data_IF_526957667430
#
_entry.id   IF_526957667430
#
_cell.length_a   1.000
_cell.length_b   1.000
_cell.length_c   1.000
_cell.angle_alpha   90.00
_cell.angle_beta   90.00
_cell.angle_gamma   90.00
#
_symmetry.space_group_name_H-M   'P 1'
#
loop_
_entity.id
_entity.type
_entity.pdbx_description
1 polymer ?
#
# COMPACT_ATOMS: atom_id res chain seq x y z
N UNK A 1 59.43 15.31 12.11
CA UNK A 1 59.13 16.07 11.37
C UNK A 1 58.17 16.35 10.27
N UNK A 2 57.17 17.03 10.50
CA UNK A 2 56.89 18.30 10.24
C UNK A 2 56.64 18.57 8.51
N UNK A 3 55.61 18.81 7.84
CA UNK A 3 54.59 19.86 8.44
C UNK A 3 53.41 19.90 7.56
N UNK A 4 52.42 19.48 7.30
CA UNK A 4 51.30 20.94 6.71
C UNK A 4 51.59 22.46 7.28
N UNK A 5 50.88 23.24 6.29
CA UNK A 5 49.78 23.31 5.78
C UNK A 5 49.93 25.00 4.53
N UNK A 6 49.37 25.04 3.68
CA UNK A 6 48.75 26.65 3.28
C UNK A 6 47.32 26.50 2.92
N UNK A 7 46.57 27.03 3.02
CA UNK A 7 45.10 27.93 2.79
C UNK A 7 45.15 29.03 1.90
N UNK A 8 44.26 29.27 1.05
CA UNK A 8 43.59 30.34 0.30
C UNK A 8 42.35 30.25 0.08
N UNK A 9 41.45 31.13 1.36
CA UNK A 9 40.14 32.28 0.85
C UNK A 9 39.93 32.07 -0.48
N UNK A 10 38.36 32.76 -0.50
CA UNK A 10 37.44 32.62 -0.38
C UNK A 10 37.21 34.69 -1.06
N UNK A 11 36.10 34.49 -1.80
CA UNK A 11 34.87 35.34 -2.21
C UNK A 11 33.69 34.95 -2.93
N UNK A 12 32.61 34.84 -2.42
CA UNK A 12 31.48 35.70 -1.59
C UNK A 12 31.12 36.79 -3.33
N UNK A 13 29.47 36.24 -3.55
CA UNK A 13 28.51 37.37 -3.86
C UNK A 13 28.54 38.00 -4.79
N UNK A 14 27.47 38.51 -4.95
CA UNK A 14 25.94 38.46 -5.04
C UNK A 14 24.92 38.68 -5.91
N UNK A 15 23.57 37.88 -5.79
CA UNK A 15 22.18 38.02 -7.00
C UNK A 15 22.20 39.48 -7.18
N UNK A 16 20.95 39.75 -8.10
CA UNK A 16 19.82 40.99 -8.48
C UNK A 16 19.13 41.05 -7.70
N UNK A 17 18.58 42.18 -7.34
CA UNK A 17 16.86 42.33 -6.82
C UNK A 17 16.50 43.62 -7.72
N UNK A 18 14.78 43.43 -7.81
CA UNK A 18 14.41 44.24 -8.79
C UNK A 18 12.99 44.08 -8.41
N UNK A 19 12.06 43.93 -7.54
CA UNK A 19 11.12 45.72 -8.19
C UNK A 19 10.28 45.48 -8.99
N UNK A 20 9.09 44.86 -9.26
CA UNK A 20 8.09 45.74 -8.88
C UNK A 20 7.02 46.90 -9.61
N UNK A 21 5.75 46.60 -9.82
CA UNK A 21 4.84 47.31 -10.24
C UNK A 21 3.44 46.76 -11.02
N UNK A 22 2.35 46.53 -9.99
CA UNK A 22 1.50 47.26 -9.60
C UNK A 22 0.63 47.49 -10.61
N UNK A 23 -1.10 47.31 -10.98
CA UNK A 23 -2.23 48.22 -10.82
C UNK A 23 -3.07 48.44 -12.51
N UNK A 24 -3.97 47.88 -12.04
CA UNK A 24 -5.36 48.86 -12.79
C UNK A 24 -5.89 47.90 -13.90
N UNK A 25 -7.01 47.83 -14.10
CA UNK A 25 -8.26 48.08 -14.07
C UNK A 25 -9.23 47.94 -14.97
N UNK A 26 -10.46 47.61 -15.42
CA UNK A 26 -11.51 47.58 -16.30
C UNK A 26 -12.65 46.98 -16.25
N UNK A 27 -13.62 47.49 -15.35
CA UNK A 27 -15.22 47.77 -14.98
C UNK A 27 -16.01 47.88 -16.16
N UNK A 28 -17.19 47.04 -17.01
CA UNK A 28 -17.95 47.71 -17.54
C UNK A 28 -19.03 46.69 -17.40
N UNK A 29 -20.37 46.88 -16.71
CA UNK A 29 -21.62 47.00 -16.24
C UNK A 29 -22.63 45.73 -17.45
N UNK A 30 -23.14 45.81 -16.39
CA UNK A 30 -24.71 44.92 -16.55
C UNK A 30 -25.33 45.11 -17.54
N UNK A 31 -26.23 44.44 -17.86
CA UNK A 31 -28.04 44.75 -17.79
C UNK A 31 -28.87 43.53 -17.57
N UNK A 32 -29.94 43.80 -17.11
CA UNK A 32 -30.73 42.77 -16.71
C UNK A 32 -31.89 42.99 -17.56
N UNK A 33 -32.41 41.71 -18.55
CA UNK A 33 -34.22 42.01 -18.80
C UNK A 33 -34.94 40.37 -18.74
N UNK A 34 -35.09 40.19 -18.14
CA UNK A 34 -36.62 39.04 -18.01
C UNK A 34 -36.71 38.08 -18.95
N UNK A 35 -36.86 37.21 -18.27
CA UNK A 35 -37.36 36.20 -19.05
C UNK A 35 -38.79 36.24 -19.78
N UNK A 36 -39.24 35.42 -20.45
CA UNK A 36 -40.51 34.42 -20.55
C UNK A 36 -39.99 33.12 -21.24
N UNK A 37 -40.70 32.37 -20.76
CA UNK A 37 -40.67 30.97 -21.27
C UNK A 37 -41.58 30.43 -22.15
N UNK A 38 -41.22 30.00 -23.50
CA UNK A 38 -42.12 28.96 -24.40
C UNK A 38 -41.66 27.82 -24.95
N UNK A 39 -42.00 26.89 -25.04
CA UNK A 39 -42.12 25.57 -26.14
C UNK A 39 -40.57 25.35 -27.05
N UNK A 40 -40.17 24.43 -27.16
CA UNK A 40 -40.50 22.94 -27.62
C UNK A 40 -39.40 23.25 -29.40
N UNK A 41 -39.22 22.12 -29.58
CA UNK A 41 -39.12 21.89 -30.81
C UNK A 41 -37.55 21.79 -31.73
N UNK A 42 -36.55 21.02 -31.32
CA UNK A 42 -35.43 20.57 -32.19
C UNK A 42 -35.77 19.04 -32.54
N UNK A 43 -35.50 18.71 -33.35
CA UNK A 43 -35.62 17.42 -33.43
C UNK A 43 -34.29 16.82 -34.11
N UNK A 44 -33.70 15.74 -33.79
CA UNK A 44 -32.63 14.97 -34.58
C UNK A 44 -31.65 15.90 -34.97
N UNK A 45 -30.48 15.43 -34.04
CA UNK A 45 -29.03 14.36 -34.42
C UNK A 45 -27.96 15.13 -33.85
N UNK A 46 -28.29 14.22 -32.22
CA UNK A 46 -27.03 14.21 -31.36
C UNK A 46 -27.03 12.82 -30.37
N UNK A 47 -27.73 12.23 -30.95
CA UNK A 47 -27.60 11.30 -29.68
C UNK A 47 -27.33 9.82 -30.55
N UNK A 48 -25.92 9.44 -30.16
CA UNK A 48 -24.95 8.28 -30.85
C UNK A 48 -24.12 8.35 -30.30
N UNK A 49 -23.13 9.68 -29.67
CA UNK A 49 -21.55 9.37 -28.82
C UNK A 49 -21.64 10.16 -27.53
N UNK A 50 -22.43 9.37 -26.80
CA UNK A 50 -21.95 8.91 -25.68
C UNK A 50 -22.87 7.89 -24.53
N UNK A 51 -23.11 6.54 -25.33
CA UNK A 51 -22.98 5.41 -24.29
C UNK A 51 -22.13 4.77 -24.25
N UNK A 52 -21.29 5.49 -23.65
CA UNK A 52 -19.99 4.97 -22.87
C UNK A 52 -20.28 3.79 -21.28
N UNK A 53 -20.78 2.76 -21.99
CA UNK A 53 -21.00 1.65 -20.73
C UNK A 53 -20.17 1.48 -19.70
N UNK A 54 -20.49 2.50 -18.70
CA UNK A 54 -20.13 2.18 -17.44
C UNK A 54 -20.84 0.60 -16.62
N UNK A 55 -20.23 -0.21 -17.00
CA UNK A 55 -21.06 -1.03 -16.55
C UNK A 55 -21.12 -0.71 -15.00
N UNK A 56 -22.29 -1.02 -14.71
CA UNK A 56 -22.51 -0.94 -13.12
C UNK A 56 -21.92 -1.79 -12.00
N UNK A 57 -20.56 -1.84 -12.05
CA UNK A 57 -20.28 -3.40 -11.23
C UNK A 57 -21.09 -2.92 -9.91
N UNK A 58 -22.15 -3.95 -9.71
CA UNK A 58 -23.16 -3.94 -8.12
C UNK A 58 -21.94 -4.25 -6.94
N UNK A 59 -22.28 -3.48 -6.15
CA UNK A 59 -21.05 -3.97 -4.73
C UNK A 59 -21.20 -5.26 -4.66
N UNK A 60 -20.43 -5.68 -3.91
CA UNK A 60 -19.39 -7.17 -4.07
C UNK A 60 -20.26 -7.97 -2.86
N UNK A 61 -21.15 -9.11 -3.33
CA UNK A 61 -22.00 -9.47 -3.21
C UNK A 61 -21.82 -10.65 -2.03
N UNK A 62 -22.01 -10.31 -0.62
CA UNK A 62 -21.94 -11.14 0.47
C UNK A 62 -22.85 -12.10 0.59
N UNK A 63 -22.38 -13.55 0.68
CA UNK A 63 -22.89 -14.95 0.60
C UNK A 63 -22.87 -15.18 1.76
N UNK A 64 -24.09 -15.92 2.27
CA UNK A 64 -23.15 -16.98 3.96
C UNK A 64 -22.63 -18.00 2.85
N UNK A 65 -21.64 -18.08 3.98
CA UNK A 65 -21.21 -19.36 3.90
C UNK A 65 -21.55 -20.77 4.59
N UNK A 66 -21.68 -21.69 4.56
CA UNK A 66 -21.68 -22.96 5.25
C UNK A 66 -20.87 -23.00 6.69
N UNK A 67 -20.04 -22.38 7.38
CA UNK A 67 -19.49 -22.18 8.33
C UNK A 67 -20.18 -20.75 9.49
N UNK A 68 -20.89 -20.25 8.49
CA UNK A 68 -21.52 -18.99 9.49
C UNK A 68 -20.44 -17.86 9.06
N UNK A 69 -19.43 -17.78 8.33
CA UNK A 69 -18.79 -16.88 7.61
C UNK A 69 -19.44 -16.01 6.97
N UNK A 70 -19.92 -14.50 6.40
CA UNK A 70 -19.34 -13.67 5.34
C UNK A 70 -18.41 -13.79 4.10
N UNK A 71 -18.97 -14.74 2.95
CA UNK A 71 -17.74 -14.94 2.20
C UNK A 71 -18.28 -13.76 0.71
N UNK A 72 -17.15 -12.73 0.70
CA UNK A 72 -17.07 -11.84 -0.17
C UNK A 72 -16.53 -12.13 -1.53
N UNK A 73 -17.34 -11.77 -2.48
CA UNK A 73 -17.14 -12.18 -3.85
C UNK A 73 -16.11 -11.06 -4.36
N UNK A 74 -15.03 -11.57 -4.31
CA UNK A 74 -14.03 -10.31 -5.18
C UNK A 74 -13.60 -10.39 -6.94
N UNK A 75 -13.70 -9.92 -7.50
CA UNK A 75 -13.49 -9.42 -8.87
C UNK A 75 -11.91 -9.95 -8.66
N UNK A 76 -11.82 -10.81 -9.65
CA UNK A 76 -10.18 -11.42 -10.46
C UNK A 76 -9.99 -11.11 -11.09
N UNK A 77 -8.80 -10.95 -11.53
CA UNK A 77 -7.95 -10.98 -12.71
C UNK A 77 -7.14 -11.59 -13.03
N UNK A 78 -6.73 -12.83 -13.83
CA UNK A 78 -5.62 -13.39 -13.87
C UNK A 78 -4.75 -12.84 -14.79
N UNK A 79 -3.16 -12.58 -14.80
CA UNK A 79 -2.38 -12.35 -16.07
C UNK A 79 -1.61 -13.54 -16.38
N UNK A 80 -0.60 -13.66 -17.60
CA UNK A 80 -0.31 -14.54 -17.70
C UNK A 80 0.77 -15.61 -16.85
N UNK A 81 0.55 -17.16 -16.61
CA UNK A 81 1.26 -17.67 -15.41
C UNK A 81 0.44 -17.82 -14.10
N UNK A 82 -0.58 -16.39 -13.91
CA UNK A 82 -1.42 -16.46 -12.91
C UNK A 82 -2.31 -17.55 -12.22
N UNK A 83 -2.16 -17.72 -11.19
CA UNK A 83 -3.07 -18.61 -10.24
C UNK A 83 -4.52 -17.99 -9.87
N UNK A 84 -4.98 -18.46 -9.27
CA UNK A 84 -6.32 -17.96 -8.55
C UNK A 84 -6.03 -18.24 -7.14
N UNK A 85 -5.94 -17.18 -5.92
CA UNK A 85 -5.77 -17.02 -4.80
C UNK A 85 -6.19 -18.68 -4.38
N UNK A 86 -6.19 -19.18 -3.18
CA UNK A 86 -6.62 -20.72 -3.01
C UNK A 86 -6.66 -20.23 -1.21
N UNK A 87 -7.38 -20.74 -0.49
CA UNK A 87 -7.27 -21.17 1.00
C UNK A 87 -6.97 -22.65 0.91
N UNK A 88 -6.09 -22.74 2.01
CA UNK A 88 -5.36 -24.38 1.89
C UNK A 88 -6.40 -25.25 2.86
N UNK A 89 -6.82 -24.95 3.91
CA UNK A 89 -8.13 -25.33 4.42
C UNK A 89 -9.00 -24.42 4.75
N UNK A 90 -10.54 -25.09 5.29
CA UNK A 90 -11.18 -24.70 5.56
C UNK A 90 -11.05 -23.50 7.02
N UNK A 91 -11.61 -22.49 7.08
CA UNK A 91 -11.43 -21.22 8.18
C UNK A 91 -9.83 -20.89 8.17
N UNK A 92 -8.87 -20.94 7.18
CA UNK A 92 -7.65 -19.93 7.22
C UNK A 92 -8.12 -18.70 6.39
N UNK A 93 -7.15 -18.04 6.83
CA UNK A 93 -7.55 -16.96 7.29
C UNK A 93 -7.04 -15.76 5.77
N UNK A 94 -6.25 -16.71 5.30
CA UNK A 94 -5.38 -15.93 4.03
C UNK A 94 -5.60 -16.96 2.76
N UNK A 95 -5.18 -16.23 1.69
CA UNK A 95 -5.60 -17.15 0.35
C UNK A 95 -4.34 -17.22 -0.05
N UNK A 96 -3.57 -18.27 -0.40
CA UNK A 96 -1.71 -18.45 -0.78
C UNK A 96 -1.64 -17.93 -2.22
N UNK A 97 -0.95 -16.51 -2.52
CA UNK A 97 -0.39 -16.19 -3.25
C UNK A 97 0.74 -16.81 -4.07
N UNK A 98 0.74 -17.54 -5.27
CA UNK A 98 1.90 -18.19 -6.18
C UNK A 98 2.64 -16.80 -7.32
N UNK A 99 4.06 -17.36 -7.37
CA UNK A 99 4.53 -16.64 -8.27
C UNK A 99 4.61 -17.05 -9.60
N UNK A 100 4.34 -15.96 -10.36
CA UNK A 100 4.81 -16.57 -11.56
C UNK A 100 6.07 -16.87 -12.73
N UNK A 101 7.00 -16.25 -11.81
CA UNK A 101 8.73 -16.75 -12.31
C UNK A 101 9.62 -17.07 -11.38
N UNK A 102 10.36 -17.87 -11.84
CA UNK A 102 11.40 -18.77 -10.77
C UNK A 102 12.31 -17.31 -10.52
N UNK A 103 12.69 -17.27 -9.21
CA UNK A 103 13.86 -16.19 -8.08
C UNK A 103 14.32 -17.19 -7.72
N UNK A 104 15.88 -16.73 -7.51
CA UNK A 104 16.58 -17.12 -6.37
C UNK A 104 17.30 -15.68 -5.34
N UNK A 105 17.08 -15.90 -4.17
CA UNK A 105 17.50 -14.94 -3.08
C UNK A 105 18.74 -15.29 -2.45
N UNK A 106 20.06 -14.67 -2.76
CA UNK A 106 21.11 -15.14 -1.67
C UNK A 106 20.78 -14.40 -0.39
N UNK A 107 21.57 -14.91 0.76
CA UNK A 107 21.33 -14.25 2.31
C UNK A 107 21.41 -12.73 1.92
N UNK A 108 20.26 -11.83 2.62
CA UNK A 108 20.14 -10.59 2.66
C UNK A 108 19.40 -9.65 1.11
N UNK A 109 19.32 -10.85 0.01
CA UNK A 109 19.03 -10.12 -0.92
C UNK A 109 17.43 -9.66 -0.82
N UNK A 110 16.72 -9.28 -1.67
CA UNK A 110 15.49 -9.17 -2.13
C UNK A 110 14.94 -8.97 -4.02
N UNK A 111 13.66 -9.33 -4.16
CA UNK A 111 13.22 -8.82 -5.31
C UNK A 111 11.83 -8.99 -5.24
N UNK A 112 11.27 -7.99 -6.30
CA UNK A 112 9.87 -7.65 -6.51
C UNK A 112 9.80 -9.64 -7.74
N UNK A 113 8.67 -10.27 -6.78
CA UNK A 113 7.91 -10.92 -7.55
C UNK A 113 6.77 -10.75 -7.75
N UNK A 114 6.43 -10.92 -9.21
CA UNK A 114 4.73 -11.11 -9.62
C UNK A 114 4.13 -12.27 -9.53
N UNK A 115 2.75 -12.17 -9.25
CA UNK A 115 1.93 -13.50 -9.00
C UNK A 115 0.69 -13.53 -9.59
N UNK A 116 0.80 -12.46 -10.95
CA UNK A 116 -0.40 -12.99 -12.23
C UNK A 116 -1.65 -12.67 -11.52
N UNK A 117 -1.98 -12.15 -10.17
CA UNK A 117 -3.41 -11.87 -9.82
C UNK A 117 -3.29 -10.41 -9.45
N UNK A 118 -4.31 -9.98 -10.32
CA UNK A 118 -5.33 -8.64 -10.31
C UNK A 118 -6.37 -8.47 -9.34
N UNK A 119 -7.01 -7.99 -8.38
CA UNK A 119 -8.19 -7.84 -7.69
C UNK A 119 -8.64 -6.44 -7.76
N UNK A 120 -10.17 -6.22 -7.48
CA UNK A 120 -10.86 -5.56 -7.13
C UNK A 120 -11.66 -5.74 -5.86
N UNK A 121 -10.48 -5.04 -4.72
CA UNK A 121 -11.58 -5.40 -3.59
C UNK A 121 -12.00 -4.00 -3.47
N UNK A 122 -13.58 -3.92 -2.26
CA UNK A 122 -14.44 -3.40 -2.18
C UNK A 122 -14.10 -2.12 -1.14
N UNK A 123 -14.48 -1.39 -1.38
CA UNK A 123 -14.49 -0.20 -0.55
C UNK A 123 -14.70 -0.95 1.02
N UNK A 124 -14.13 -0.06 2.48
CA UNK A 124 -14.48 -0.98 3.53
C UNK A 124 -13.50 -1.97 3.78
N UNK A 125 -13.08 -2.53 2.79
CA UNK A 125 -11.75 -3.50 3.14
C UNK A 125 -10.74 -3.01 2.61
N UNK A 126 -9.60 -3.89 3.06
CA UNK A 126 -8.25 -3.86 2.62
C UNK A 126 -7.28 -5.28 2.14
N UNK A 127 -6.80 -5.20 1.27
CA UNK A 127 -6.22 -6.43 0.68
C UNK A 127 -4.58 -6.71 1.53
N UNK A 128 -4.19 -7.57 2.74
CA UNK A 128 -2.89 -7.64 3.47
C UNK A 128 -2.28 -8.54 3.27
N UNK A 129 -0.85 -8.33 2.40
CA UNK A 129 -0.19 -9.67 2.38
C UNK A 129 0.91 -9.99 2.69
N UNK A 130 0.83 -11.30 3.56
CA UNK A 130 1.57 -11.77 4.78
C UNK A 130 2.67 -12.76 4.60
N UNK A 131 3.79 -12.76 4.96
CA UNK A 131 4.28 -14.11 4.81
C UNK A 131 3.84 -15.22 5.07
N UNK A 132 4.51 -16.62 4.34
CA UNK A 132 3.89 -17.93 4.66
C UNK A 132 4.92 -18.22 6.01
N UNK A 133 4.14 -18.50 6.96
CA UNK A 133 4.80 -19.31 8.08
C UNK A 133 5.78 -20.49 8.15
N UNK A 134 5.43 -21.43 7.26
CA UNK A 134 6.62 -22.49 6.95
C UNK A 134 8.17 -21.91 5.98
N UNK A 135 7.62 -20.80 5.18
CA UNK A 135 8.49 -20.29 4.68
C UNK A 135 9.54 -19.73 5.29
N UNK A 136 8.98 -18.89 6.21
CA UNK A 136 9.44 -17.82 7.16
C UNK A 136 10.64 -18.57 8.30
N UNK A 137 10.14 -19.78 8.83
CA UNK A 137 10.62 -20.36 9.96
C UNK A 137 11.79 -21.51 9.07
N UNK A 138 11.56 -22.23 8.32
CA UNK A 138 12.39 -22.98 7.43
C UNK A 138 13.33 -22.46 6.94
N UNK A 139 13.13 -21.14 6.00
CA UNK A 139 13.85 -20.93 4.98
C UNK A 139 14.42 -19.34 5.29
N UNK A 140 14.15 -18.54 6.51
CA UNK A 140 13.86 -16.87 6.44
C UNK A 140 13.56 -16.09 5.59
N UNK A 141 12.65 -16.61 4.36
CA UNK A 141 11.94 -16.04 3.81
C UNK A 141 11.13 -15.02 4.17
N UNK A 142 10.99 -13.94 3.77
CA UNK A 142 10.14 -12.91 4.52
C UNK A 142 9.65 -11.83 3.49
N UNK A 143 8.60 -10.60 3.63
CA UNK A 143 8.62 -9.98 2.91
C UNK A 143 8.42 -8.42 3.36
N UNK A 144 9.55 -7.81 2.88
CA UNK A 144 10.32 -6.27 2.97
C UNK A 144 9.21 -5.29 3.68
N UNK A 145 8.27 -5.19 3.18
CA UNK A 145 6.50 -4.25 3.11
C UNK A 145 5.99 -5.33 4.44
N UNK A 146 5.95 -6.36 5.25
CA UNK A 146 5.17 -7.05 5.66
C UNK A 146 4.45 -6.50 6.96
N UNK A 147 2.93 -6.26 7.19
CA UNK A 147 2.06 -6.42 6.48
C UNK A 147 1.92 -5.49 4.84
N UNK A 148 2.13 -6.02 3.70
CA UNK A 148 1.73 -5.94 2.15
C UNK A 148 0.24 -5.03 2.22
N UNK A 149 0.15 -3.65 2.12
CA UNK A 149 -1.28 -3.24 1.73
C UNK A 149 -1.64 -3.30 0.54
N UNK A 150 -2.94 -3.69 -0.13
CA UNK A 150 -3.17 -3.57 -1.26
C UNK A 150 -4.82 -2.82 -1.10
N UNK A 151 -4.72 -1.78 -1.65
CA UNK A 151 -5.86 -0.81 -1.28
C UNK A 151 -7.13 -0.94 -2.26
N UNK A 152 -7.92 -0.77 -2.03
CA UNK A 152 -9.42 -1.11 -2.47
C UNK A 152 -10.10 -0.39 -3.93
N UNK A 153 -8.79 0.67 -4.15
CA UNK A 153 -8.76 1.50 -5.07
C UNK A 153 -7.69 0.76 -6.44
N UNK A 154 -6.84 -0.07 -6.07
CA UNK A 154 -5.41 -0.76 -6.61
C UNK A 154 -6.45 -1.62 -7.67
N UNK A 155 -5.61 -1.59 -8.93
CA UNK A 155 -6.45 -2.51 -9.87
C UNK A 155 -5.16 -3.33 -10.90
N UNK A 156 -3.70 -2.97 -10.45
CA UNK A 156 -2.44 -3.68 -10.60
C UNK A 156 -2.43 -4.99 -10.16
N UNK A 157 -1.48 -5.63 -10.95
CA UNK A 157 -0.93 -6.54 -10.51
C UNK A 157 -0.76 -6.65 -9.21
N UNK A 158 -0.75 -7.52 -7.94
CA UNK A 158 -0.20 -7.77 -6.79
C UNK A 158 1.43 -8.34 -6.69
N UNK A 159 1.98 -7.55 -6.80
CA UNK A 159 3.53 -7.92 -6.49
C UNK A 159 4.28 -8.28 -4.83
N UNK A 160 5.01 -9.10 -4.55
CA UNK A 160 5.54 -9.55 -3.70
C UNK A 160 6.89 -8.97 -3.00
N UNK A 161 7.36 -8.26 -3.02
CA UNK A 161 8.94 -8.11 -2.00
C UNK A 161 9.80 -9.27 -1.04
N UNK A 162 9.58 -10.17 -1.70
CA UNK A 162 10.58 -10.95 -0.96
C UNK A 162 11.92 -10.71 -0.67
N UNK A 163 12.57 -11.04 0.60
CA UNK A 163 13.71 -10.82 0.96
C UNK A 163 13.87 -12.37 1.91
N UNK A 164 14.90 -12.85 1.86
CA UNK A 164 16.13 -13.61 2.40
C UNK A 164 16.51 -12.89 3.62
N UNK A 165 15.95 -13.57 4.60
CA UNK A 165 16.82 -13.36 6.16
C UNK A 165 17.14 -14.05 6.43
N UNK A 166 17.38 -15.27 5.75
CA UNK A 166 18.01 -17.08 6.16
C UNK A 166 19.61 -16.62 6.08
N UNK A 167 20.55 -17.78 6.24
CA UNK A 167 21.54 -18.16 5.64
C UNK A 167 22.19 -19.01 4.61
N UNK A 168 21.28 -19.30 4.04
CA UNK A 168 20.91 -20.28 2.99
C UNK A 168 20.62 -19.52 1.90
N UNK A 169 20.92 -19.90 0.49
CA UNK A 169 19.86 -19.18 -0.72
C UNK A 169 18.58 -19.54 -0.59
N UNK A 170 17.50 -18.95 -1.00
CA UNK A 170 16.26 -19.58 -0.73
C UNK A 170 16.22 -19.55 -3.01
N UNK A 171 15.68 -20.21 -2.92
CA UNK A 171 15.09 -21.15 -4.27
C UNK A 171 13.64 -21.29 -5.02
N UNK A 172 13.20 -20.68 -5.57
CA UNK A 172 11.64 -20.50 -5.94
C UNK A 172 11.23 -20.55 -7.59
N UNK A 173 10.52 -21.57 -7.79
CA UNK A 173 9.84 -22.07 -9.05
C UNK A 173 8.75 -21.24 -8.94
N UNK A 174 8.50 -21.12 -10.51
CA UNK A 174 6.96 -20.52 -10.99
C UNK A 174 5.89 -21.52 -10.52
N UNK A 175 4.93 -21.15 -10.07
CA UNK A 175 4.38 -21.67 -9.51
C UNK A 175 4.01 -21.83 -7.73
N UNK A 176 5.15 -21.86 -7.24
CA UNK A 176 5.15 -21.90 -5.77
C UNK A 176 4.56 -20.55 -4.68
N UNK A 177 4.09 -21.39 -4.09
CA UNK A 177 3.17 -20.31 -2.70
C UNK A 177 4.38 -19.55 -2.15
N UNK A 178 4.55 -17.96 -2.46
CA UNK A 178 5.14 -17.27 -1.70
C UNK A 178 4.87 -16.48 -0.23
N UNK A 179 3.72 -16.02 -0.75
CA UNK A 179 2.90 -15.11 -0.02
C UNK A 179 1.43 -15.45 0.73
N UNK A 180 0.86 -14.98 1.54
CA UNK A 180 -1.13 -15.35 1.73
C UNK A 180 -1.66 -13.76 1.62
N UNK A 181 -2.78 -13.85 1.07
CA UNK A 181 -3.79 -13.19 0.75
C UNK A 181 -4.91 -12.69 2.05
N UNK A 182 -4.76 -11.54 3.21
CA UNK A 182 -5.87 -11.55 3.87
C UNK A 182 -6.90 -10.31 3.41
N UNK A 183 -8.40 -10.48 3.54
CA UNK A 183 -9.12 -9.62 2.99
C UNK A 183 -9.94 -9.14 4.67
N UNK A 184 -9.43 -7.58 5.16
CA UNK A 184 -10.10 -7.54 6.46
C UNK A 184 -10.55 -5.91 6.08
N UNK A 185 -12.06 -6.17 7.16
CA UNK A 185 -12.47 -4.85 7.13
C UNK A 185 -11.37 -3.54 7.79
N UNK A 186 -11.94 -2.08 7.53
CA UNK A 186 -10.93 -1.19 7.39
C UNK A 186 -12.02 -0.26 7.85
N UNK A 187 -11.75 0.85 8.97
CA UNK A 187 -12.39 1.83 9.00
C UNK A 187 -11.21 3.05 8.88
N UNK A 188 -12.31 4.31 8.04
CA UNK A 188 -11.48 5.76 7.56
C UNK A 188 -11.86 6.52 9.06
N UNK A 189 -10.35 6.57 9.70
CA UNK A 189 -10.42 7.72 10.63
C UNK A 189 -10.44 9.14 10.18
N UNK A 190 -10.56 10.07 11.22
CA UNK A 190 -10.98 11.27 11.12
C UNK A 190 -10.22 11.91 11.93
N UNK A 191 -8.74 12.01 11.65
CA UNK A 191 -7.84 13.01 12.83
C UNK A 191 -8.09 14.25 13.60
N UNK A 192 -8.41 14.08 14.76
CA UNK A 192 -8.64 15.52 15.76
C UNK A 192 -7.61 15.99 16.07
N UNK A 193 -6.87 17.21 16.23
CA UNK A 193 -5.98 17.62 16.82
C UNK A 193 -6.73 17.97 18.53
N UNK A 194 -5.72 17.37 19.43
CA UNK A 194 -6.27 17.71 20.70
C UNK A 194 -4.75 18.52 21.32
N UNK A 195 -4.73 19.17 22.36
CA UNK A 195 -3.74 19.58 23.04
C UNK A 195 -3.17 18.03 24.16
N UNK A 196 -4.05 17.55 24.30
CA UNK A 196 -3.49 16.59 25.36
C UNK A 196 -4.77 15.09 25.41
N UNK A 197 -4.28 14.12 25.47
CA UNK A 197 -4.36 12.82 24.95
C UNK A 197 -5.57 12.31 26.33
N UNK A 198 -6.68 11.38 26.23
CA UNK A 198 -6.87 10.97 27.32
C UNK A 198 -6.12 10.03 28.43
N UNK A 199 -6.50 10.05 29.79
CA UNK A 199 -5.56 8.59 30.29
C UNK A 199 -5.66 7.37 29.83
N UNK A 200 -4.72 5.90 29.91
CA UNK A 200 -4.75 4.90 29.68
C UNK A 200 -3.85 3.99 30.90
N UNK A 201 -4.65 2.70 30.72
CA UNK A 201 -3.74 2.10 31.65
C UNK A 201 -2.49 2.08 31.45
N UNK A 202 -2.06 1.92 29.98
CA UNK A 202 -0.42 1.57 29.59
C UNK A 202 0.01 2.96 29.71
N UNK A 203 -0.44 4.21 29.65
CA UNK A 203 0.26 5.63 29.90
C UNK A 203 1.36 5.62 28.43
N UNK A 204 2.07 6.13 28.54
CA UNK A 204 3.32 6.60 27.77
C UNK A 204 4.44 5.70 27.63
N UNK A 205 4.19 3.85 28.31
CA UNK A 205 5.17 3.09 28.34
C UNK A 205 4.62 2.21 27.38
N UNK A 206 5.90 2.58 26.23
CA UNK A 206 6.15 1.42 24.99
C UNK A 206 7.36 0.68 24.75
N UNK A 207 7.86 0.19 23.78
CA UNK A 207 9.09 -0.78 24.13
C UNK A 207 9.22 -1.35 25.10
N UNK A 208 8.55 -2.37 25.03
CA UNK A 208 9.20 -3.17 26.46
C UNK A 208 8.53 -3.45 27.57
N UNK A 209 7.71 -2.04 28.26
CA UNK A 209 7.78 -2.28 29.59
C UNK A 209 6.68 -2.81 30.12
N UNK A 210 6.43 -4.08 29.85
CA UNK A 210 6.06 -4.77 30.57
C UNK A 210 6.88 -6.35 30.67
N UNK A 211 8.36 -6.13 30.41
CA UNK A 211 9.31 -7.29 30.73
C UNK A 211 9.31 -7.99 29.91
N UNK A 212 10.22 -9.23 29.80
CA UNK A 212 9.96 -11.22 29.34
C UNK A 212 11.27 -11.39 28.78
N UNK A 213 12.35 -10.39 28.19
CA UNK A 213 13.54 -10.28 27.50
C UNK A 213 14.52 -10.03 28.62
N UNK A 214 15.30 -11.11 29.28
CA UNK A 214 16.33 -10.79 29.73
C UNK A 214 17.75 -10.36 28.72
N UNK A 215 17.75 -9.50 28.62
CA UNK A 215 19.10 -8.57 27.92
C UNK A 215 20.27 -9.55 28.70
N UNK A 216 20.86 -10.12 27.76
CA UNK A 216 22.10 -10.71 28.27
C UNK A 216 23.42 -9.57 29.22
N UNK A 217 23.13 -9.76 30.20
CA UNK A 217 24.16 -9.07 30.87
C UNK A 217 25.65 -9.33 30.32
N UNK A 218 26.46 -8.42 30.02
CA UNK A 218 27.42 -8.40 29.12
C UNK A 218 28.34 -7.78 30.36
N UNK A 219 29.04 -9.10 30.88
CA UNK A 219 29.63 -9.24 32.17
C UNK A 219 30.89 -8.57 31.49
N UNK A 220 31.30 -7.42 31.93
CA UNK A 220 32.56 -6.59 31.73
C UNK A 220 33.90 -7.40 32.66
N UNK A 221 34.51 -8.21 31.99
CA UNK A 221 35.57 -8.36 32.27
C UNK A 221 36.82 -7.41 32.93
N UNK A 222 36.91 -7.59 34.31
CA UNK A 222 37.82 -6.64 35.03
C UNK A 222 38.71 -6.97 35.67
N UNK A 223 39.80 -6.70 34.05
CA UNK A 223 41.44 -7.20 33.67
C UNK A 223 42.68 -5.99 33.76
N UNK A 224 42.57 -5.79 34.47
CA UNK A 224 43.97 -4.68 34.60
C UNK A 224 44.15 -4.77 36.24
#
# INVERSE_FOLDING_TARGET
MSTRPSRRRASSSPAPTSRGRSCLSGCCRARRTSSPAASASWSTTAASWLRKRTASWSAASARPSADGLVTLEIPLRLLDGGHAPAYAKPGDAGADLSATEAVRLEPGERALVPTGVAVAIPSGYVGLVHPRSGLAHRHGLSIVNAPGTIDSGYRGEILVNLVNLGREPVQLSAGDRIAQLLIVPVVTASFVRVDSLPDSDRGDTGHGSSGGFAAAEVAEDPGH
#
